data_IF_228321436862
#
_entry.id   IF_228321436862
#
_cell.length_a   1.000
_cell.length_b   1.000
_cell.length_c   1.000
_cell.angle_alpha   90.00
_cell.angle_beta   90.00
_cell.angle_gamma   90.00
#
_symmetry.space_group_name_H-M   'P 1'
#
loop_
_entity.id
_entity.type
_entity.pdbx_description
1 polymer ?
#
# COMPACT_ATOMS: atom_id res chain seq x y z
N UNK A 1 -11.89 -45.64 -18.22
CA UNK A 1 -11.88 -43.95 -18.36
C UNK A 1 -11.30 -43.30 -17.22
N UNK A 2 -9.98 -42.75 -16.78
CA UNK A 2 -9.30 -41.74 -15.40
C UNK A 2 -10.27 -40.57 -15.65
N UNK A 3 -10.94 -40.73 -14.63
CA UNK A 3 -11.52 -39.22 -14.10
C UNK A 3 -10.22 -38.17 -13.40
N UNK A 4 -10.01 -37.68 -14.58
CA UNK A 4 -8.83 -36.06 -14.39
C UNK A 4 -9.63 -35.21 -12.76
N UNK A 5 -9.61 -35.60 -11.47
CA UNK A 5 -9.90 -34.91 -10.52
C UNK A 5 -9.52 -33.03 -10.46
N UNK A 6 -10.04 -32.59 -11.35
CA UNK A 6 -9.54 -31.19 -11.59
C UNK A 6 -9.54 -30.50 -10.09
N UNK A 7 -8.30 -30.69 -9.15
CA UNK A 7 -8.20 -29.78 -8.44
C UNK A 7 -8.79 -27.94 -8.44
N UNK A 8 -9.63 -28.02 -8.23
CA UNK A 8 -9.51 -26.37 -7.95
C UNK A 8 -8.54 -26.29 -6.94
N UNK A 9 -7.52 -25.65 -7.33
CA UNK A 9 -6.40 -24.85 -6.22
C UNK A 9 -7.44 -23.22 -5.91
N UNK A 10 -7.28 -23.66 -4.69
CA UNK A 10 -8.10 -22.89 -3.57
C UNK A 10 -7.60 -21.40 -4.10
N UNK A 11 -8.75 -20.15 -4.04
CA UNK A 11 -8.18 -18.72 -4.84
C UNK A 11 -7.54 -18.34 -3.70
N UNK A 12 -6.51 -17.89 -3.51
CA UNK A 12 -5.75 -17.12 -2.40
C UNK A 12 -5.92 -15.41 -2.60
N UNK A 13 -6.58 -15.08 -1.29
CA UNK A 13 -7.13 -13.86 -1.09
C UNK A 13 -5.59 -12.50 -1.03
N UNK A 14 -5.79 -12.00 -1.59
CA UNK A 14 -3.89 -10.82 -1.15
C UNK A 14 -4.39 -9.30 -0.52
N UNK A 15 -4.62 -8.96 0.12
CA UNK A 15 -4.98 -7.52 0.50
C UNK A 15 -4.01 -6.87 0.37
N UNK A 16 -4.12 -5.92 -0.80
CA UNK A 16 -2.84 -4.41 -0.62
C UNK A 16 -3.15 -3.30 -0.31
N UNK A 17 -2.42 -3.07 0.83
CA UNK A 17 -2.56 -1.64 1.66
C UNK A 17 -1.91 -0.64 0.68
N UNK A 18 -2.29 0.70 0.75
CA UNK A 18 -2.09 1.93 -0.41
C UNK A 18 -2.32 2.99 0.43
N UNK A 19 -1.25 4.13 0.00
CA UNK A 19 -1.59 5.20 0.41
C UNK A 19 -0.89 6.08 -1.25
N UNK A 20 -1.55 6.63 -1.37
CA UNK A 20 -1.27 7.70 -2.61
C UNK A 20 -0.03 8.56 -2.19
N UNK A 21 0.03 8.95 -1.00
CA UNK A 21 1.30 9.67 -0.42
C UNK A 21 2.71 9.28 -0.73
N UNK A 22 2.91 7.78 -1.22
CA UNK A 22 4.00 6.74 -0.98
C UNK A 22 4.41 6.73 -2.29
N UNK A 23 5.26 7.24 -2.81
CA UNK A 23 6.27 6.68 -4.00
C UNK A 23 6.06 5.49 -4.39
N UNK A 24 6.53 4.66 -3.45
CA UNK A 24 6.65 2.87 -2.95
C UNK A 24 5.22 2.49 -3.86
N UNK A 25 4.26 2.87 -3.25
CA UNK A 25 2.73 2.22 -3.85
C UNK A 25 2.62 2.61 -5.11
N UNK A 26 3.19 3.82 -5.90
CA UNK A 26 3.32 3.99 -7.42
C UNK A 26 3.99 2.93 -7.70
N UNK A 27 5.20 2.62 -7.81
CA UNK A 27 6.08 2.17 -8.35
C UNK A 27 5.63 0.17 -8.15
N UNK A 28 5.32 0.00 -7.07
CA UNK A 28 5.06 -1.15 -6.81
C UNK A 28 3.45 -1.74 -7.21
N UNK A 29 2.97 -0.92 -7.73
CA UNK A 29 1.39 -0.87 -8.09
C UNK A 29 1.91 -1.58 -9.80
N UNK A 30 2.76 -0.18 -10.27
CA UNK A 30 3.21 -1.07 -11.39
C UNK A 30 3.98 -2.41 -11.77
N UNK A 31 4.83 -2.79 -10.66
CA UNK A 31 5.31 -4.25 -10.85
C UNK A 31 4.24 -4.87 -10.42
N UNK A 32 3.08 -4.62 -9.75
CA UNK A 32 1.86 -5.63 -10.02
C UNK A 32 1.49 -5.76 -11.80
N UNK A 33 1.13 -4.80 -12.05
CA UNK A 33 0.27 -4.70 -13.40
C UNK A 33 1.65 -5.67 -14.68
N UNK A 34 2.84 -5.38 -14.29
CA UNK A 34 3.76 -6.08 -15.11
C UNK A 34 4.01 -7.39 -14.51
N UNK A 35 3.43 -8.15 -13.37
CA UNK A 35 3.87 -8.77 -13.73
C UNK A 35 2.26 -10.04 -13.71
N UNK A 36 1.55 -9.09 -13.97
CA UNK A 36 -0.08 -10.00 -14.75
C UNK A 36 -0.54 -10.21 -13.14
N UNK A 37 -0.09 -9.41 -11.80
CA UNK A 37 -0.97 -10.08 -10.76
C UNK A 37 -2.20 -9.96 -10.38
N UNK A 38 -3.10 -8.96 -11.25
CA UNK A 38 -4.49 -8.29 -11.08
C UNK A 38 -5.26 -9.26 -12.37
N UNK A 39 -4.33 -10.03 -12.92
CA UNK A 39 -5.30 -11.33 -13.99
C UNK A 39 -4.93 -12.44 -13.81
N UNK A 40 -4.03 -12.61 -12.28
CA UNK A 40 -4.28 -14.42 -12.38
C UNK A 40 -5.37 -15.16 -11.59
N UNK A 41 -5.34 -16.39 -12.63
CA UNK A 41 -6.57 -16.75 -11.88
C UNK A 41 -6.51 -17.43 -10.34
N UNK A 42 -5.51 -17.33 -9.94
CA UNK A 42 -4.90 -18.21 -8.94
C UNK A 42 -5.18 -17.69 -7.29
N UNK A 43 -5.04 -16.09 -7.77
CA UNK A 43 -5.16 -14.63 -6.40
C UNK A 43 -6.40 -14.08 -7.14
N UNK A 44 -6.99 -13.40 -5.77
CA UNK A 44 -8.01 -12.65 -5.87
C UNK A 44 -6.95 -11.06 -5.58
N UNK A 45 -6.77 -9.79 -6.12
CA UNK A 45 -6.39 -8.97 -5.23
C UNK A 45 -7.31 -7.81 -4.32
N UNK A 46 -6.88 -7.74 -3.32
CA UNK A 46 -8.17 -6.60 -3.18
C UNK A 46 -7.29 -5.10 -2.62
N UNK A 47 -7.68 -4.15 -3.12
CA UNK A 47 -6.89 -2.97 -3.39
C UNK A 47 -7.47 -1.95 -2.08
N UNK A 48 -6.84 -2.39 -0.85
CA UNK A 48 -7.22 -1.37 0.16
C UNK A 48 -6.55 0.29 0.66
N UNK A 49 -7.05 1.26 0.34
CA UNK A 49 -6.51 2.36 0.93
C UNK A 49 -6.51 2.65 2.12
N UNK A 50 -5.22 3.57 2.69
CA UNK A 50 -5.42 3.40 4.10
C UNK A 50 -4.42 4.65 4.17
N UNK A 51 -4.55 5.59 5.23
CA UNK A 51 -4.11 6.89 5.74
C UNK A 51 -2.37 6.42 6.26
N UNK A 52 -1.42 6.52 5.69
CA UNK A 52 -0.42 6.12 6.20
C UNK A 52 0.04 6.88 7.68
N UNK A 53 -0.44 8.10 7.66
CA UNK A 53 -0.18 8.96 9.18
C UNK A 53 -0.80 8.02 9.93
N UNK A 54 -1.77 7.40 9.74
CA UNK A 54 -3.06 6.50 10.82
C UNK A 54 -1.74 5.67 11.17
N UNK A 55 -1.19 4.92 10.33
CA UNK A 55 -0.35 3.89 10.90
C UNK A 55 0.89 4.10 11.50
N UNK A 56 1.82 5.38 10.85
CA UNK A 56 2.81 5.61 11.66
C UNK A 56 2.33 6.45 13.23
N UNK A 57 1.12 6.62 13.66
CA UNK A 57 0.86 6.80 14.86
C UNK A 57 0.33 6.33 15.67
N UNK A 58 -0.22 4.86 15.16
CA UNK A 58 -0.64 3.40 15.97
C UNK A 58 0.67 3.27 16.62
N UNK A 59 2.16 2.69 15.47
CA UNK A 59 3.14 2.06 15.56
C UNK A 59 4.50 3.45 16.51
N UNK A 60 4.27 4.30 16.55
CA UNK A 60 4.65 5.92 17.23
C UNK A 60 5.78 5.91 16.43
N UNK A 61 5.81 5.62 14.72
CA UNK A 61 7.06 6.00 14.35
C UNK A 61 6.78 7.38 13.79
N UNK A 62 7.85 7.68 13.42
CA UNK A 62 8.12 9.13 13.01
C UNK A 62 8.33 9.12 10.99
N UNK A 63 7.41 9.58 10.08
CA UNK A 63 7.32 9.43 8.75
C UNK A 63 8.86 9.31 8.08
N UNK A 64 9.28 8.68 7.17
CA UNK A 64 10.28 9.38 6.13
C UNK A 64 10.27 10.34 5.51
N UNK A 65 9.01 11.01 5.57
CA UNK A 65 9.02 12.36 4.83
C UNK A 65 9.81 13.13 5.98
N UNK A 66 9.07 13.29 6.79
CA UNK A 66 9.41 13.80 7.74
C UNK A 66 10.78 14.08 8.53
N UNK A 67 11.74 13.47 8.09
CA UNK A 67 12.97 13.28 7.90
C UNK A 67 13.73 13.78 6.92
N UNK A 68 14.48 14.83 7.13
CA UNK A 68 15.17 15.82 5.68
C UNK A 68 16.15 14.62 4.76
N UNK A 69 16.56 14.19 5.78
CA UNK A 69 17.69 13.13 4.28
C UNK A 69 17.34 11.76 4.11
N UNK A 70 16.50 11.33 4.96
CA UNK A 70 15.57 9.79 4.62
C UNK A 70 14.64 10.64 3.25
N UNK A 71 13.65 11.75 3.57
CA UNK A 71 13.11 12.31 2.61
C UNK A 71 13.87 12.37 1.29
N UNK A 72 14.70 13.28 0.96
CA UNK A 72 15.86 13.13 -0.52
C UNK A 72 16.36 12.08 -0.77
N UNK A 73 16.39 10.81 0.34
CA UNK A 73 17.09 9.72 -0.48
C UNK A 73 16.05 9.10 -1.00
N UNK A 74 15.31 8.72 -0.47
CA UNK A 74 13.73 8.12 -0.81
C UNK A 74 13.25 8.78 -2.40
N UNK A 75 13.48 9.80 -2.57
CA UNK A 75 12.65 10.41 -3.73
C UNK A 75 13.73 10.39 -4.68
N UNK A 76 15.15 10.49 -4.67
CA UNK A 76 16.12 9.99 -5.57
C UNK A 76 16.23 8.64 -5.80
N UNK A 77 15.93 7.56 -4.95
CA UNK A 77 15.82 6.05 -5.63
C UNK A 77 14.72 6.15 -5.66
N UNK A 78 13.58 6.55 -5.52
CA UNK A 78 12.33 6.40 -6.20
C UNK A 78 12.34 6.74 -7.94
N UNK A 79 13.27 8.14 -7.89
CA UNK A 79 13.09 7.97 -9.77
C UNK A 79 14.41 7.34 -10.26
N UNK A 80 14.98 6.87 -9.74
CA UNK A 80 15.82 5.64 -9.90
C UNK A 80 15.60 4.39 -10.49
N UNK A 81 14.51 4.16 -9.74
CA UNK A 81 13.57 3.01 -9.66
C UNK A 81 12.71 2.72 -10.66
N UNK A 82 12.19 4.02 -10.91
CA UNK A 82 11.22 4.57 -12.05
C UNK A 82 12.02 4.32 -13.51
N UNK A 83 12.84 5.17 -13.59
CA UNK A 83 14.18 5.16 -14.60
C UNK A 83 14.29 3.75 -14.92
N UNK A 84 14.65 3.13 -14.46
CA UNK A 84 15.54 1.47 -14.68
C UNK A 84 14.14 0.87 -15.23
N UNK A 85 12.90 1.52 -14.56
CA UNK A 85 11.59 0.11 -15.36
C UNK A 85 10.90 0.93 -15.80
N UNK A 86 11.23 2.15 -16.56
CA UNK A 86 10.60 3.06 -17.74
C UNK A 86 9.40 3.19 -17.55
N UNK A 87 8.78 3.45 -15.52
CA UNK A 87 7.86 4.21 -15.20
C UNK A 87 8.05 5.54 -15.55
N UNK A 88 6.75 6.46 -16.08
CA UNK A 88 6.86 7.59 -15.88
C UNK A 88 6.96 7.95 -14.65
N UNK A 89 7.85 8.57 -14.20
CA UNK A 89 8.01 9.55 -12.91
C UNK A 89 7.87 11.14 -12.96
N UNK A 90 7.76 11.70 -11.61
CA UNK A 90 7.99 13.02 -11.11
C UNK A 90 7.58 13.52 -10.01
N UNK A 91 7.89 14.28 -8.88
CA UNK A 91 7.94 14.53 -7.81
C UNK A 91 6.70 15.30 -7.70
N UNK A 92 5.89 15.09 -7.26
CA UNK A 92 4.42 16.21 -7.15
C UNK A 92 5.05 17.72 -6.26
N UNK A 93 3.95 18.78 -7.08
CA UNK A 93 4.62 19.91 -6.43
C UNK A 93 4.52 20.31 -4.95
N UNK A 94 3.84 19.54 -4.06
CA UNK A 94 4.24 19.32 -2.26
C UNK A 94 4.40 17.76 -2.36
N UNK A 95 5.18 17.43 -1.38
CA UNK A 95 5.63 16.13 -0.17
C UNK A 95 5.79 16.46 0.46
N UNK A 96 5.22 15.70 1.71
CA UNK A 96 4.05 15.40 1.86
C UNK A 96 3.21 15.59 2.02
N UNK A 97 1.83 15.71 1.34
CA UNK A 97 0.79 16.52 0.99
C UNK A 97 -0.40 15.55 1.56
N UNK A 98 -1.85 16.33 1.58
CA UNK A 98 -2.69 15.77 2.46
C UNK A 98 -3.47 14.72 1.67
N UNK A 99 -3.29 13.17 1.78
CA UNK A 99 -3.52 11.95 0.41
C UNK A 99 -5.40 11.80 0.96
N UNK A 100 -5.80 12.53 2.24
CA UNK A 100 -7.30 11.95 2.25
C UNK A 100 -8.71 11.96 1.30
N UNK A 101 -8.16 13.59 0.49
CA UNK A 101 -9.29 13.33 -1.16
C UNK A 101 -9.25 12.22 -1.81
N UNK A 102 -7.81 12.01 -2.10
CA UNK A 102 -7.58 11.10 -3.36
C UNK A 102 -7.88 9.42 -2.91
N UNK A 103 -7.84 9.00 -1.38
CA UNK A 103 -8.15 8.04 -1.02
C UNK A 103 -9.43 7.85 -0.67
N UNK A 104 -10.29 8.83 -0.58
CA UNK A 104 -11.97 8.68 -0.52
C UNK A 104 -12.54 8.65 -2.02
N UNK A 105 -11.81 9.25 -2.95
CA UNK A 105 -12.14 9.18 -3.93
C UNK A 105 -11.86 7.71 -4.63
N UNK A 106 -10.96 7.04 -4.31
CA UNK A 106 -10.51 5.40 -4.59
C UNK A 106 -11.50 4.46 -3.78
N UNK A 107 -11.79 5.10 -2.54
CA UNK A 107 -13.19 4.40 -2.23
C UNK A 107 -14.90 4.21 -2.78
N UNK A 108 -14.82 5.93 -2.95
CA UNK A 108 -16.03 5.98 -4.22
C UNK A 108 -15.87 5.56 -5.26
N UNK A 109 -15.34 4.80 -6.14
CA UNK A 109 -15.16 4.09 -7.25
C UNK A 109 -15.03 3.14 -7.08
N UNK A 110 -14.59 1.80 -5.81
CA UNK A 110 -14.69 0.84 -5.65
C UNK A 110 -13.37 0.22 -5.74
N UNK A 111 -11.98 1.37 -5.31
CA UNK A 111 -10.95 0.99 -5.61
C UNK A 111 -10.73 -0.11 -6.68
N UNK A 112 -11.29 0.34 -8.12
CA UNK A 112 -10.76 -0.88 -8.89
C UNK A 112 -9.19 -0.43 -9.29
N UNK A 113 -8.92 -1.35 -10.46
CA UNK A 113 -7.51 -1.40 -10.81
C UNK A 113 -7.46 0.16 -11.77
N UNK A 114 -7.98 0.37 -12.43
CA UNK A 114 -8.09 1.35 -13.48
C UNK A 114 -8.09 2.79 -12.38
N UNK A 115 -8.99 3.02 -11.52
CA UNK A 115 -9.17 3.99 -10.22
C UNK A 115 -8.20 3.97 -9.51
N UNK A 116 -7.07 3.09 -9.24
CA UNK A 116 -5.86 3.23 -8.41
C UNK A 116 -4.92 3.56 -8.97
N UNK A 117 -4.75 3.08 -10.22
CA UNK A 117 -3.80 3.35 -11.23
C UNK A 117 -3.90 4.42 -11.90
N UNK A 118 -5.04 5.11 -11.78
CA UNK A 118 -5.39 7.15 -12.02
C UNK A 118 -4.75 7.63 -11.02
N UNK A 119 -5.41 7.58 -9.91
CA UNK A 119 -4.68 8.52 -8.32
C UNK A 119 -3.65 8.31 -8.20
N UNK A 120 -2.66 7.36 -8.51
CA UNK A 120 -1.41 7.21 -8.21
C UNK A 120 -0.67 7.71 -9.26
N UNK A 121 -1.23 7.95 -10.33
CA UNK A 121 -0.65 8.49 -12.01
C UNK A 121 -0.74 9.50 -11.54
N UNK A 122 -2.29 10.73 -11.28
CA UNK A 122 -2.92 11.73 -11.22
C UNK A 122 -1.45 12.49 -10.36
N UNK A 123 -0.66 11.61 -9.15
CA UNK A 123 0.05 12.53 -8.45
C UNK A 123 1.80 11.94 -8.73
N UNK A 124 2.20 10.65 -8.83
CA UNK A 124 3.68 10.77 -9.29
C UNK A 124 3.95 10.89 -10.93
N UNK A 125 3.03 10.73 -11.68
CA UNK A 125 2.93 11.05 -12.90
C UNK A 125 3.09 12.20 -13.39
N UNK A 126 1.51 12.53 -13.04
CA UNK A 126 1.07 13.70 -13.46
C UNK A 126 2.15 15.62 -12.65
N UNK A 127 2.34 14.87 -11.38
CA UNK A 127 2.76 16.10 -10.36
C UNK A 127 2.14 16.78 -9.54
N UNK A 128 0.39 16.32 -9.81
CA UNK A 128 -0.56 17.31 -9.12
C UNK A 128 -0.72 16.86 -7.53
N UNK A 129 -1.39 17.66 -6.52
CA UNK A 129 -1.65 17.35 -5.18
C UNK A 129 -3.40 17.51 -4.88
N UNK A 130 -4.07 16.86 -4.65
CA UNK A 130 -5.42 17.48 -4.03
C UNK A 130 -5.59 18.44 -3.44
N UNK A 131 -6.91 19.17 -3.45
CA UNK A 131 -7.01 20.37 -2.74
C UNK A 131 -8.29 21.00 -3.64
N UNK A 132 -7.66 21.72 -4.85
CA UNK A 132 -8.26 22.57 -5.22
C UNK A 132 -7.82 23.23 -6.61
N UNK A 133 -8.79 23.86 -7.39
CA UNK A 133 -8.09 24.17 -8.71
C UNK A 133 -8.26 23.38 -10.07
N UNK A 134 -8.14 23.66 -10.92
CA UNK A 134 -8.31 23.35 -13.01
C UNK A 134 -7.91 21.74 -12.81
N UNK A 135 -7.00 21.33 -12.04
CA UNK A 135 -6.39 20.23 -12.63
C UNK A 135 -6.94 19.00 -11.20
N UNK A 136 -7.36 19.26 -10.41
CA UNK A 136 -8.79 18.75 -9.24
C UNK A 136 -10.04 18.57 -9.95
N UNK A 137 -10.37 19.67 -10.64
CA UNK A 137 -11.83 19.62 -11.15
C UNK A 137 -11.99 19.17 -12.61
N UNK A 138 -11.05 18.75 -12.95
CA UNK A 138 -10.44 17.31 -14.53
C UNK A 138 -10.76 16.51 -14.26
N UNK A 139 -9.78 16.36 -12.68
CA UNK A 139 -9.59 14.47 -12.42
C UNK A 139 -11.08 14.31 -12.12
N UNK A 140 -11.99 15.26 -10.74
CA UNK A 140 -13.45 14.66 -10.31
C UNK A 140 -14.08 14.28 -11.97
N UNK A 141 -14.13 15.23 -12.36
CA UNK A 141 -15.15 15.11 -13.94
C UNK A 141 -14.96 13.82 -14.87
N UNK A 142 -13.13 13.67 -14.57
CA UNK A 142 -13.00 12.41 -15.26
C UNK A 142 -13.59 11.30 -15.24
N UNK A 143 -13.47 11.27 -13.68
CA UNK A 143 -14.31 9.98 -12.21
C UNK A 143 -15.09 9.80 -12.55
N UNK A 144 -16.20 11.02 -12.50
CA UNK A 144 -17.33 11.49 -12.44
C UNK A 144 -17.88 11.65 -10.94
N UNK A 145 -17.34 12.27 -10.49
CA UNK A 145 -17.28 12.55 -8.73
C UNK A 145 -17.81 14.09 -8.85
N UNK A 146 -18.91 14.31 -8.06
CA UNK A 146 -18.48 15.81 -7.27
C UNK A 146 -17.79 16.14 -6.15
N UNK A 147 -17.27 17.65 -6.36
CA UNK A 147 -16.37 17.51 -5.53
C UNK A 147 -17.05 17.62 -3.59
N UNK A 148 -18.40 18.07 -3.46
CA UNK A 148 -19.02 17.84 -2.23
C UNK A 148 -18.85 17.05 -1.34
N UNK A 149 -18.30 16.00 -2.67
CA UNK A 149 -19.03 14.45 -1.85
C UNK A 149 -17.51 13.65 -1.65
N UNK A 150 -16.38 13.92 -2.41
CA UNK A 150 -15.37 14.27 -1.56
C UNK A 150 -14.46 14.69 0.05
N UNK A 151 -15.06 15.65 -0.10
CA UNK A 151 -14.61 15.94 1.42
C UNK A 151 -15.75 15.96 2.45
N UNK A 152 -16.97 16.14 2.47
CA UNK A 152 -17.88 15.80 2.94
C UNK A 152 -18.59 14.24 3.73
N UNK A 153 -17.03 14.05 4.13
CA UNK A 153 -17.29 12.44 4.92
C UNK A 153 -17.42 11.65 4.19
N UNK A 154 -18.09 11.20 3.19
CA UNK A 154 -18.89 9.64 3.19
C UNK A 154 -18.37 8.59 3.13
N UNK A 155 -16.99 8.37 2.53
CA UNK A 155 -15.87 7.41 3.01
C UNK A 155 -15.05 7.63 4.37
N UNK A 156 -15.27 8.48 5.18
CA UNK A 156 -14.31 8.02 5.88
C UNK A 156 -14.35 7.21 7.01
N UNK A 157 -16.00 6.69 6.99
CA UNK A 157 -15.80 5.29 7.78
C UNK A 157 -15.30 4.21 7.37
N UNK A 158 -14.83 3.71 6.24
CA UNK A 158 -14.64 3.09 5.10
C UNK A 158 -12.75 3.26 5.38
N UNK A 159 -12.19 4.43 5.38
CA UNK A 159 -10.91 4.85 5.55
C UNK A 159 -10.76 4.37 6.46
N UNK A 160 -11.38 4.24 7.75
CA UNK A 160 -11.16 4.15 9.37
C UNK A 160 -10.96 2.71 9.65
N UNK A 161 -12.43 1.67 8.63
CA UNK A 161 -12.26 0.84 9.06
C UNK A 161 -10.91 -0.01 8.39
N UNK A 162 -10.54 0.25 7.29
CA UNK A 162 -9.19 0.27 6.56
C UNK A 162 -8.23 -0.19 7.55
N UNK A 163 -8.05 1.43 8.10
CA UNK A 163 -6.70 1.23 9.15
C UNK A 163 -6.82 0.09 9.69
N UNK A 164 -7.93 0.17 10.82
CA UNK A 164 -8.52 -1.02 11.61
C UNK A 164 -8.21 -2.29 10.78
N UNK A 165 -8.70 -2.47 9.86
CA UNK A 165 -8.27 -3.58 9.24
C UNK A 165 -6.11 -4.26 9.07
N UNK A 166 -5.91 -2.82 8.54
CA UNK A 166 -4.62 -2.83 8.22
C UNK A 166 -3.77 -2.83 9.86
N UNK A 167 -4.03 -2.41 10.73
CA UNK A 167 -3.57 -2.51 12.12
C UNK A 167 -3.80 -4.01 12.09
N UNK A 168 -4.95 -4.97 12.13
CA UNK A 168 -5.23 -6.14 12.75
C UNK A 168 -4.17 -6.96 11.99
N UNK A 169 -4.38 -6.80 10.97
CA UNK A 169 -3.50 -7.50 9.84
C UNK A 169 -1.87 -7.28 9.99
N UNK A 170 -1.37 -6.98 11.53
CA UNK A 170 0.19 -6.18 11.81
C UNK A 170 0.53 -5.25 10.37
N UNK A 171 0.37 -4.80 9.91
CA UNK A 171 0.81 -3.62 8.58
C UNK A 171 1.10 -2.40 9.29
N UNK A 172 2.49 -2.16 9.17
CA UNK A 172 3.14 -0.54 9.46
C UNK A 172 3.61 0.58 8.72
N UNK A 173 3.24 -0.12 7.76
CA UNK A 173 3.88 1.09 6.38
C UNK A 173 3.13 0.68 5.33
N UNK A 174 3.20 1.42 4.09
CA UNK A 174 2.80 1.31 2.63
C UNK A 174 3.91 1.49 1.63
N UNK A 175 3.86 1.12 0.46
CA UNK A 175 2.62 -0.35 0.40
C UNK A 175 3.09 -1.44 1.51
N UNK A 176 2.12 -2.43 1.59
CA UNK A 176 2.03 -3.73 1.97
C UNK A 176 0.85 -4.25 1.53
N UNK A 177 1.46 -6.08 1.02
CA UNK A 177 0.03 -7.26 0.86
C UNK A 177 0.25 -7.85 1.69
N UNK A 178 -0.63 -8.51 2.12
CA UNK A 178 -1.51 -9.45 3.04
C UNK A 178 -2.20 -10.28 2.65
N UNK A 179 -1.19 -11.73 2.73
CA UNK A 179 -1.78 -13.13 2.08
C UNK A 179 -1.70 -14.29 3.38
N UNK A 180 -2.31 -15.03 3.55
CA UNK A 180 -2.00 -16.17 4.29
C UNK A 180 -1.49 -16.09 5.84
N UNK A 181 -2.27 -14.71 6.47
CA UNK A 181 -1.18 -14.40 7.78
C UNK A 181 -0.25 -13.51 7.42
N UNK A 182 0.29 -13.57 6.34
CA UNK A 182 2.18 -13.39 6.07
C UNK A 182 1.80 -11.83 5.61
N UNK A 183 2.71 -10.76 6.41
CA UNK A 183 2.81 -9.11 5.57
C UNK A 183 3.63 -9.10 4.62
N UNK A 184 4.31 -8.97 3.96
CA UNK A 184 5.07 -8.28 3.08
C UNK A 184 5.17 -6.50 2.24
N UNK A 185 5.96 -6.42 3.11
CA UNK A 185 5.69 -4.41 3.04
C UNK A 185 7.18 -4.42 2.13
N UNK A 186 6.50 -3.08 1.39
CA UNK A 186 7.44 -2.26 0.42
C UNK A 186 7.87 -2.67 -0.58
N UNK A 187 8.35 -1.87 -1.46
CA UNK A 187 8.56 -2.54 -3.06
C UNK A 187 9.41 -2.99 -3.00
N UNK A 188 10.61 -3.10 -1.97
CA UNK A 188 11.43 -4.13 -2.17
C UNK A 188 10.96 -5.39 -1.42
N UNK A 189 9.95 -5.07 -0.94
CA UNK A 189 9.51 -7.07 -0.58
C UNK A 189 8.90 -7.85 -1.83
N UNK A 190 8.76 -7.01 -2.94
CA UNK A 190 7.27 -7.71 -4.02
C UNK A 190 8.10 -9.11 -4.40
N UNK A 191 9.56 -8.80 -4.82
CA UNK A 191 10.30 -10.25 -4.93
C UNK A 191 9.99 -11.36 -4.17
N UNK A 192 9.98 -11.12 -2.84
CA UNK A 192 9.43 -12.15 -1.85
C UNK A 192 8.08 -12.58 -1.57
N UNK A 193 7.49 -11.28 -1.90
CA UNK A 193 5.68 -11.72 -1.93
C UNK A 193 5.56 -12.77 -3.54
N UNK A 194 6.01 -12.40 -4.32
CA UNK A 194 5.78 -13.22 -5.80
C UNK A 194 6.21 -14.45 -5.50
N UNK A 195 7.61 -14.99 -5.01
CA UNK A 195 8.05 -16.21 -4.47
C UNK A 195 6.96 -16.65 -4.14
N UNK A 196 6.29 -16.40 -2.88
CA UNK A 196 5.51 -16.65 -1.96
C UNK A 196 4.41 -17.14 -2.58
N UNK A 197 4.11 -16.39 -3.89
CA UNK A 197 2.76 -16.85 -4.43
C UNK A 197 3.24 -17.93 -5.40
N UNK A 198 4.24 -17.78 -6.24
CA UNK A 198 4.56 -19.05 -6.74
C UNK A 198 4.94 -20.13 -6.19
N UNK A 199 4.74 -20.38 -4.82
CA UNK A 199 5.07 -21.54 -4.06
C UNK A 199 6.41 -22.13 -3.93
N UNK A 200 7.64 -20.76 -3.87
CA UNK A 200 8.48 -21.52 -3.53
C UNK A 200 9.24 -21.58 -1.92
N UNK A 201 9.63 -23.31 -2.90
CA UNK A 201 9.81 -23.92 -1.09
C UNK A 201 10.55 -23.79 0.03
N UNK A 202 11.14 -22.34 -0.75
CA UNK A 202 12.05 -21.48 0.71
C UNK A 202 10.65 -21.35 2.07
N UNK A 203 9.19 -21.01 1.74
CA UNK A 203 8.81 -20.49 2.28
C UNK A 203 8.07 -22.10 3.37
N UNK A 204 8.51 -23.09 2.86
CA UNK A 204 8.11 -24.22 3.39
C UNK A 204 8.90 -25.14 4.36
N UNK A 205 10.44 -24.19 4.28
CA UNK A 205 11.67 -24.82 5.11
C UNK A 205 11.86 -23.98 6.82
N UNK A 206 12.43 -24.75 7.42
CA UNK A 206 12.81 -23.72 8.75
C UNK A 206 13.41 -22.77 8.64
N UNK A 207 13.89 -22.34 7.49
CA UNK A 207 14.45 -20.91 7.53
C UNK A 207 13.34 -19.76 7.38
N UNK A 208 12.53 -20.03 6.83
CA UNK A 208 11.05 -19.15 7.25
C UNK A 208 10.40 -19.09 8.43
N UNK A 209 11.11 -17.80 9.09
CA UNK A 209 10.94 -18.48 11.01
C UNK A 209 9.85 -17.62 11.39
N UNK A 210 9.04 -18.02 11.99
CA UNK A 210 7.83 -17.14 12.40
C UNK A 210 7.91 -16.23 13.67
N UNK A 211 8.92 -16.45 14.42
CA UNK A 211 9.25 -15.59 15.46
C UNK A 211 10.62 -15.37 15.43
N UNK A 212 11.04 -14.29 16.19
CA UNK A 212 12.56 -13.82 15.89
C UNK A 212 13.29 -13.84 17.58
N UNK A 213 14.00 -14.57 17.95
CA UNK A 213 15.18 -14.71 19.16
C UNK A 213 14.70 -13.44 19.62
N UNK A 214 14.49 -13.25 21.12
CA UNK A 214 14.55 -12.08 21.77
C UNK A 214 15.54 -11.25 21.45
N UNK A 215 15.71 -10.00 21.54
CA UNK A 215 17.34 -9.24 21.37
C UNK A 215 17.13 -8.41 22.26
N UNK A 216 18.69 -7.63 22.43
CA UNK A 216 18.90 -6.64 23.68
C UNK A 216 17.84 -5.61 23.83
N UNK A 217 16.94 -5.53 24.89
CA UNK A 217 16.65 -4.18 24.89
C UNK A 217 17.38 -3.20 25.67
N UNK A 218 17.70 -2.04 24.71
CA UNK A 218 17.99 -0.47 25.13
C UNK A 218 17.46 0.12 26.24
N UNK A 219 17.54 0.25 27.48
CA UNK A 219 17.08 1.18 28.43
C UNK A 219 16.90 2.34 28.40
N UNK A 220 15.89 2.96 28.16
CA UNK A 220 15.43 4.31 28.37
C UNK A 220 14.90 4.88 26.85
N UNK A 221 14.46 4.41 25.76
CA UNK A 221 13.86 5.27 24.95
C UNK A 221 12.00 4.42 24.85
N UNK A 222 11.30 5.17 24.99
CA UNK A 222 9.91 4.97 25.32
C UNK A 222 9.54 4.18 26.87
N UNK A 223 8.30 4.02 27.64
CA UNK A 223 8.03 2.94 28.65
C UNK A 223 7.12 1.97 27.79
N UNK A 224 7.36 1.38 28.22
CA UNK A 224 6.88 -0.58 27.83
C UNK A 224 5.91 -0.21 29.05
N UNK A 225 4.79 0.72 28.56
CA UNK A 225 3.46 0.11 30.03
C UNK A 225 3.13 -0.97 29.40
N UNK A 226 4.03 -2.42 29.66
CA UNK A 226 3.16 -3.58 29.71
C UNK A 226 1.38 -3.15 30.66
N UNK A 227 0.47 -3.00 29.42
CA UNK A 227 -1.02 -3.25 30.16
C UNK A 227 -0.80 -4.94 31.22
N UNK A 228 -0.22 -4.80 32.01
CA UNK A 228 -0.73 -6.29 33.05
C UNK A 228 -2.12 -5.71 33.59
N UNK A 229 -2.75 -6.60 33.34
CA UNK A 229 -4.35 -7.03 34.06
C UNK A 229 -5.29 -6.57 32.62
N UNK A 230 -5.88 -7.96 33.05
CA UNK A 230 -8.15 -8.04 33.16
C UNK A 230 -8.88 -7.62 31.91
#
# INVERSE_FOLDING_TARGET
MATAGGLTTAIRHLTWYFDVISPYSYLQFHEFRRRGLFTRDDVKVTLKPVIFSGLLDHWRNVGPAEVPPKKLWTMRLCLFIAEQNQIPMTIPTMHPFNSVPLLRLCIEHDCTVDIVDRMLSWVWRDGHVPGHGAAWDLLLREVGSADSQVFKDPNKRALWDNKQAAIKDDVWGVPSSVVDGNVFFGYDGTPMLLAYLNNDKFFQTKQFIKQVPPGIERAGRYPVIVNANM
#
